data_IF_793036771392
#
_entry.id   IF_793036771392
#
_cell.length_a   1.000
_cell.length_b   1.000
_cell.length_c   1.000
_cell.angle_alpha   90.00
_cell.angle_beta   90.00
_cell.angle_gamma   90.00
#
_symmetry.space_group_name_H-M   'P 1'
#
loop_
_entity.id
_entity.type
_entity.pdbx_description
1 polymer ?
#
# COMPACT_ATOMS: atom_id res chain seq x y z
N UNK A 1 0.84 0.70 -36.60
CA UNK A 1 1.20 0.28 -35.22
C UNK A 1 1.40 1.49 -34.49
N UNK A 2 2.01 2.49 -35.58
CA UNK A 2 2.86 3.94 -34.78
C UNK A 2 1.16 4.92 -34.55
N UNK A 3 0.12 4.84 -35.15
CA UNK A 3 -0.69 5.65 -34.81
C UNK A 3 -1.55 5.25 -33.86
N UNK A 4 -1.68 3.75 -33.36
CA UNK A 4 -2.71 3.60 -31.97
C UNK A 4 -1.28 4.09 -30.70
N UNK A 5 0.18 3.73 -30.51
CA UNK A 5 0.44 4.54 -29.84
C UNK A 5 0.12 6.22 -29.59
N UNK A 6 0.38 6.94 -30.68
CA UNK A 6 0.01 8.19 -30.76
C UNK A 6 -1.03 8.65 -29.94
N UNK A 7 -2.62 8.06 -30.48
CA UNK A 7 -3.50 8.16 -30.13
C UNK A 7 -3.76 8.27 -28.48
N UNK A 8 -2.93 7.11 -27.88
CA UNK A 8 -3.11 6.94 -26.36
C UNK A 8 -2.17 7.84 -25.81
N UNK A 9 -1.01 8.60 -26.03
CA UNK A 9 -0.57 9.03 -26.04
C UNK A 9 -1.11 10.84 -25.73
N UNK A 10 -1.81 11.44 -27.12
CA UNK A 10 -2.44 12.40 -26.78
C UNK A 10 -3.65 12.23 -26.09
N UNK A 11 -4.18 10.94 -25.70
CA UNK A 11 -5.54 10.70 -24.85
C UNK A 11 -4.70 11.58 -23.23
N UNK A 12 -3.56 10.49 -22.76
CA UNK A 12 -3.38 10.91 -21.57
C UNK A 12 -2.83 12.08 -21.37
N UNK A 13 -2.48 12.62 -21.97
CA UNK A 13 -1.90 14.24 -22.38
C UNK A 13 -3.04 15.52 -22.57
N UNK A 14 -3.85 15.15 -23.10
CA UNK A 14 -5.80 15.67 -23.15
C UNK A 14 -6.32 15.56 -21.80
N UNK A 15 -6.01 14.19 -21.31
CA UNK A 15 -6.93 14.38 -19.70
C UNK A 15 -6.23 14.34 -19.02
N UNK A 16 -4.78 15.01 -19.03
CA UNK A 16 -4.02 15.37 -17.68
C UNK A 16 -3.49 14.57 -16.36
N UNK A 17 -4.09 12.79 -17.23
CA UNK A 17 -3.71 12.23 -16.50
C UNK A 17 -2.41 11.46 -16.20
N UNK A 18 -1.76 11.16 -15.35
CA UNK A 18 -0.95 10.53 -15.67
C UNK A 18 -1.00 8.73 -15.90
N UNK A 19 -0.34 8.30 -16.36
CA UNK A 19 -0.17 6.62 -16.86
C UNK A 19 -0.26 5.77 -15.35
N UNK A 20 -1.40 4.83 -15.37
CA UNK A 20 -1.16 4.62 -14.27
C UNK A 20 0.09 3.33 -14.36
N UNK A 21 0.65 3.58 -13.63
CA UNK A 21 1.99 2.78 -13.79
C UNK A 21 2.14 1.08 -12.63
N UNK A 22 0.85 0.82 -12.19
CA UNK A 22 0.72 0.07 -10.96
C UNK A 22 -0.78 -0.57 -11.42
N UNK A 23 -1.30 -1.11 -12.33
CA UNK A 23 -2.21 -2.19 -12.84
C UNK A 23 -2.67 -2.96 -12.47
N UNK A 24 -3.84 -3.23 -11.61
CA UNK A 24 -4.29 -4.30 -11.25
C UNK A 24 -4.09 -5.99 -11.95
N UNK A 25 -3.74 -7.05 -10.87
CA UNK A 25 -3.69 -8.32 -11.58
C UNK A 25 -4.07 -8.93 -12.80
N UNK A 26 -3.57 -9.34 -13.36
CA UNK A 26 -4.42 -9.93 -14.33
C UNK A 26 -4.96 -11.14 -13.88
N UNK A 27 -6.37 -11.74 -13.94
CA UNK A 27 -7.15 -13.09 -13.15
C UNK A 27 -7.03 -13.97 -14.27
N UNK A 28 -6.56 -15.09 -13.55
CA UNK A 28 -6.45 -16.51 -14.27
C UNK A 28 -8.28 -16.99 -14.11
N UNK A 29 -8.95 -17.48 -15.91
CA UNK A 29 -10.12 -17.37 -15.92
C UNK A 29 -10.08 -18.85 -14.96
N UNK A 30 -11.15 -19.15 -14.53
CA UNK A 30 -11.74 -20.40 -13.48
C UNK A 30 -11.68 -21.91 -14.33
N UNK A 31 -11.94 -21.68 -15.62
CA UNK A 31 -12.04 -22.79 -16.43
C UNK A 31 -10.67 -23.24 -16.34
N UNK A 32 -9.31 -22.45 -16.18
CA UNK A 32 -8.08 -22.67 -16.56
C UNK A 32 -7.56 -22.96 -15.20
N UNK A 33 -8.16 -23.26 -13.92
CA UNK A 33 -7.87 -23.78 -12.88
C UNK A 33 -8.53 -24.98 -12.06
N UNK A 34 -8.17 -25.90 -12.43
CA UNK A 34 -8.90 -26.93 -11.71
C UNK A 34 -8.29 -27.41 -10.53
N UNK A 35 -7.27 -26.57 -9.89
CA UNK A 35 -6.26 -27.20 -8.67
C UNK A 35 -5.87 -25.78 -8.12
N UNK A 36 -5.77 -25.74 -7.11
CA UNK A 36 -5.44 -24.52 -6.21
C UNK A 36 -3.82 -24.45 -6.73
N UNK A 37 -3.34 -23.06 -7.48
CA UNK A 37 -2.20 -22.65 -8.05
C UNK A 37 -1.08 -22.64 -6.80
N UNK A 38 -1.23 -22.51 -5.96
CA UNK A 38 -0.35 -22.90 -4.96
C UNK A 38 0.19 -24.29 -3.87
N UNK A 39 -1.07 -24.69 -2.98
CA UNK A 39 -0.85 -26.10 -2.60
C UNK A 39 -0.58 -27.33 -3.54
N UNK A 40 -1.42 -27.06 -5.05
CA UNK A 40 -1.61 -28.23 -6.19
C UNK A 40 -1.95 -28.99 -5.05
N UNK A 41 -2.36 -29.47 -3.94
CA UNK A 41 -3.31 -30.18 -3.49
C UNK A 41 -5.03 -30.48 -3.58
N UNK A 42 -5.51 -29.26 -3.83
CA UNK A 42 -6.84 -29.36 -3.57
C UNK A 42 -7.18 -29.00 -4.64
N UNK A 43 -8.11 -29.77 -5.31
CA UNK A 43 -9.43 -30.04 -6.51
C UNK A 43 -10.39 -29.04 -6.03
N UNK A 44 -10.67 -28.03 -7.02
CA UNK A 44 -11.69 -27.17 -7.11
C UNK A 44 -12.94 -28.48 -7.38
N UNK A 45 -13.93 -27.83 -6.28
CA UNK A 45 -15.60 -28.82 -6.64
C UNK A 45 -16.46 -27.87 -6.41
N UNK A 46 -17.44 -27.80 -5.92
CA UNK A 46 -18.73 -27.09 -5.72
C UNK A 46 -18.80 -26.53 -4.49
N UNK A 47 -18.09 -27.84 -3.34
CA UNK A 47 -17.71 -27.25 -2.07
C UNK A 47 -16.36 -26.68 -1.82
N UNK A 48 -15.42 -27.00 -2.79
CA UNK A 48 -14.10 -26.62 -2.63
C UNK A 48 -13.62 -25.22 -3.24
N UNK A 49 -14.52 -24.30 -2.94
CA UNK A 49 -14.67 -23.02 -3.97
C UNK A 49 -13.51 -22.58 -4.42
N UNK A 50 -13.18 -21.77 -5.66
CA UNK A 50 -12.27 -21.28 -6.23
C UNK A 50 -12.05 -19.26 -5.29
N UNK A 51 -10.98 -19.05 -5.26
CA UNK A 51 -10.42 -17.77 -4.83
C UNK A 51 -9.60 -16.85 -5.34
N UNK A 52 -9.56 -15.84 -5.85
CA UNK A 52 -8.33 -15.21 -6.98
C UNK A 52 -7.32 -14.10 -5.31
N UNK A 53 -6.45 -14.50 -5.99
CA UNK A 53 -5.57 -13.32 -5.01
C UNK A 53 -5.34 -11.82 -5.83
N UNK A 54 -5.60 -11.04 -5.49
CA UNK A 54 -6.16 -9.67 -5.75
C UNK A 54 -4.85 -8.80 -6.18
N UNK A 55 -3.26 -9.42 -5.85
CA UNK A 55 -2.10 -8.84 -5.73
C UNK A 55 -1.77 -9.56 -7.20
N UNK A 56 -1.89 -11.20 -7.33
CA UNK A 56 -1.24 -12.31 -8.61
C UNK A 56 -1.96 -12.48 -9.10
N UNK A 57 -3.32 -12.37 -9.06
CA UNK A 57 -4.23 -13.06 -9.80
C UNK A 57 -4.49 -14.18 -10.01
N UNK A 58 -3.84 -15.40 -9.16
CA UNK A 58 -4.02 -16.74 -9.03
C UNK A 58 -4.87 -17.21 -8.93
N UNK A 59 -5.87 -18.22 -9.16
CA UNK A 59 -6.50 -18.86 -8.57
C UNK A 59 -5.92 -20.04 -7.09
N UNK A 60 -6.61 -20.05 -6.23
CA UNK A 60 -6.22 -20.50 -5.06
C UNK A 60 -7.31 -20.78 -4.09
N UNK A 61 -7.30 -22.13 -3.34
CA UNK A 61 -7.80 -22.15 -2.37
C UNK A 61 -8.42 -21.36 -0.67
N UNK A 62 -9.36 -21.51 -0.03
CA UNK A 62 -9.43 -21.02 1.13
C UNK A 62 -8.12 -21.03 2.06
N UNK A 63 -7.71 -22.15 2.52
CA UNK A 63 -6.42 -22.10 3.15
C UNK A 63 -4.98 -21.55 2.76
N UNK A 64 -5.29 -20.94 1.01
CA UNK A 64 -3.87 -20.22 0.80
C UNK A 64 -4.14 -19.21 0.65
N UNK A 65 -5.13 -18.68 0.84
CA UNK A 65 -5.72 -17.19 1.03
C UNK A 65 -6.43 -16.78 2.00
N UNK A 66 -5.91 -17.17 2.80
CA UNK A 66 -6.78 -16.92 4.55
C UNK A 66 -6.45 -15.58 5.24
N UNK A 67 -5.76 -14.92 4.43
CA UNK A 67 -5.58 -13.32 4.57
C UNK A 67 -6.03 -12.44 3.81
N UNK A 68 -6.22 -11.08 4.28
CA UNK A 68 -6.56 -9.86 3.23
C UNK A 68 -5.33 -8.71 3.95
N UNK A 69 -5.22 -7.94 2.77
CA UNK A 69 -4.19 -6.73 2.54
C UNK A 69 -4.98 -5.96 1.85
N UNK A 70 -4.57 -4.48 2.64
CA UNK A 70 -4.59 -2.95 2.19
C UNK A 70 -4.06 -2.99 0.95
N UNK A 71 -4.38 -3.02 -0.64
CA UNK A 71 -3.76 -2.76 -1.90
C UNK A 71 -4.49 -0.90 -2.09
N UNK A 72 -3.53 -0.09 -1.80
CA UNK A 72 -4.13 1.60 -2.27
C UNK A 72 -5.21 1.55 -3.31
N UNK A 73 -3.73 1.19 -4.72
CA UNK A 73 -4.32 1.12 -6.03
C UNK A 73 -5.52 0.74 -6.16
N UNK A 74 -6.18 -0.27 -5.56
CA UNK A 74 -7.06 -0.91 -5.61
C UNK A 74 -8.42 -0.55 -5.17
N UNK A 75 -8.19 -0.54 -3.52
CA UNK A 75 -9.21 -0.29 -2.99
C UNK A 75 -8.86 0.14 -1.89
N UNK A 76 -9.81 1.35 -0.61
CA UNK A 76 -9.54 1.55 0.46
C UNK A 76 -10.06 0.32 1.60
N UNK A 77 -10.56 -0.84 1.27
CA UNK A 77 -10.53 -1.56 2.34
C UNK A 77 -9.55 -3.07 1.54
N UNK A 78 -9.53 -3.89 2.50
CA UNK A 78 -8.56 -4.79 2.92
C UNK A 78 -9.18 -6.11 1.76
N UNK A 79 -8.39 -6.09 0.77
CA UNK A 79 -8.65 -7.63 -0.35
C UNK A 79 -8.09 -8.65 0.06
N UNK A 80 -8.69 -9.75 -0.37
CA UNK A 80 -8.17 -11.52 -0.61
C UNK A 80 -6.74 -11.51 -1.03
N UNK A 81 -5.71 -11.81 -0.51
CA UNK A 81 -4.32 -11.99 -0.87
C UNK A 81 -4.11 -13.56 -0.70
N UNK A 82 -2.93 -14.40 -1.34
CA UNK A 82 -2.48 -15.30 -1.49
C UNK A 82 -1.89 -14.82 0.04
N UNK A 83 -0.72 -16.01 0.53
CA UNK A 83 -0.43 -16.64 1.37
C UNK A 83 0.90 -15.33 1.59
N UNK A 84 1.66 -16.23 0.36
CA UNK A 84 3.02 -15.55 -0.36
C UNK A 84 2.84 -14.13 -0.96
N UNK A 85 1.46 -13.71 -1.34
CA UNK A 85 1.47 -12.18 -1.56
C UNK A 85 1.51 -11.36 -0.35
N UNK A 86 0.67 -12.03 0.93
CA UNK A 86 0.64 -11.25 2.06
C UNK A 86 2.06 -11.01 2.64
N UNK A 87 2.60 -12.09 2.50
CA UNK A 87 4.23 -11.98 3.31
C UNK A 87 5.18 -11.07 2.46
N UNK A 88 4.75 -11.27 1.32
CA UNK A 88 5.93 -10.44 0.38
C UNK A 88 4.76 -8.81 0.87
N UNK A 89 3.68 -8.42 0.92
CA UNK A 89 3.20 -7.24 0.78
C UNK A 89 4.09 -6.81 2.09
N UNK A 90 3.64 -7.33 3.22
CA UNK A 90 3.75 -7.06 4.93
C UNK A 90 5.34 -6.92 5.16
N UNK A 91 6.58 -7.92 4.44
CA UNK A 91 7.71 -7.04 4.57
C UNK A 91 8.16 -5.64 4.39
N UNK A 92 7.97 -5.60 2.61
CA UNK A 92 7.66 -4.02 1.90
C UNK A 92 7.28 -3.39 2.78
N UNK A 93 5.89 -3.94 3.48
CA UNK A 93 5.11 -2.17 4.32
C UNK A 93 6.22 -2.47 5.95
N UNK A 94 6.66 -3.23 6.35
CA UNK A 94 7.94 -3.07 7.29
C UNK A 94 9.06 -2.07 7.22
N UNK A 95 9.31 -2.26 5.66
CA UNK A 95 10.82 -1.54 5.53
C UNK A 95 10.50 -0.33 5.21
N UNK A 96 9.57 0.00 4.39
CA UNK A 96 8.79 1.67 4.29
C UNK A 96 8.91 2.23 5.54
N UNK A 97 8.15 1.67 6.39
CA UNK A 97 7.82 2.10 8.12
C UNK A 97 9.05 2.54 8.62
N UNK A 98 10.18 1.48 8.54
CA UNK A 98 11.79 1.75 9.15
C UNK A 98 12.41 2.92 8.23
N UNK A 99 12.06 3.11 6.73
CA UNK A 99 12.67 4.03 6.01
C UNK A 99 12.34 5.47 6.69
N UNK A 100 11.16 5.66 7.01
CA UNK A 100 10.68 6.57 7.06
C UNK A 100 10.64 6.93 8.56
N UNK A 101 10.79 6.10 9.71
CA UNK A 101 11.14 6.99 10.84
C UNK A 101 13.09 7.03 10.61
N UNK A 102 13.50 6.50 10.07
CA UNK A 102 15.27 7.11 9.53
C UNK A 102 15.12 8.19 8.90
N UNK A 103 14.25 8.47 8.14
CA UNK A 103 14.31 10.08 7.56
C UNK A 103 13.83 11.06 8.92
N UNK A 104 12.51 10.61 9.57
CA UNK A 104 12.82 11.55 10.51
C UNK A 104 13.17 12.20 11.52
N UNK A 105 14.06 10.84 12.20
CA UNK A 105 15.19 11.09 13.09
C UNK A 105 16.48 11.57 12.37
N UNK A 106 16.48 11.75 10.88
CA UNK A 106 17.62 12.58 10.41
C UNK A 106 17.21 13.93 10.26
N UNK A 107 16.34 14.12 9.86
CA UNK A 107 15.58 15.61 9.85
C UNK A 107 15.68 16.54 11.63
N UNK A 108 15.26 15.43 12.47
CA UNK A 108 15.53 15.76 13.50
C UNK A 108 16.80 16.51 14.18
N UNK A 109 17.59 15.61 13.60
CA UNK A 109 19.15 15.56 13.93
C UNK A 109 19.97 16.69 13.25
N UNK A 110 19.31 16.97 12.17
CA UNK A 110 20.06 18.26 11.50
C UNK A 110 19.30 19.46 12.25
N UNK A 111 18.25 19.49 12.80
CA UNK A 111 17.75 20.83 13.53
C UNK A 111 18.35 21.07 14.66
N UNK A 112 18.95 20.07 15.41
CA UNK A 112 19.38 20.09 16.87
C UNK A 112 20.98 20.17 16.87
N UNK A 113 21.81 20.61 15.40
CA UNK A 113 23.27 21.17 15.45
C UNK A 113 23.43 22.39 14.94
N UNK A 114 22.54 23.66 15.54
CA UNK A 114 22.73 24.54 15.61
C UNK A 114 23.04 25.58 16.75
N UNK A 115 23.75 24.81 17.43
CA UNK A 115 24.21 25.49 18.86
C UNK A 115 25.25 26.70 18.30
N UNK A 116 25.58 27.56 17.64
CA UNK A 116 25.90 28.88 17.32
C UNK A 116 25.71 29.99 18.71
N UNK A 117 26.81 30.36 19.38
CA UNK A 117 26.39 30.82 20.77
C UNK A 117 26.52 32.26 20.51
N UNK A 118 25.18 33.33 20.48
CA UNK A 118 25.22 34.66 20.82
C UNK A 118 24.35 35.13 21.85
N UNK A 119 25.18 35.77 22.71
CA UNK A 119 24.03 36.25 23.76
C UNK A 119 23.27 37.63 23.24
N UNK A 120 22.52 37.35 24.12
CA UNK A 120 21.54 38.90 24.04
C UNK A 120 20.19 39.13 25.00
N UNK A 121 20.02 39.84 25.88
CA UNK A 121 19.21 39.79 26.93
C UNK A 121 17.86 40.26 26.79
N UNK A 122 16.70 39.87 27.16
CA UNK A 122 15.40 40.46 27.55
C UNK A 122 14.51 39.43 28.07
N UNK A 123 14.39 39.96 29.26
CA UNK A 123 13.02 39.24 30.46
C UNK A 123 11.81 39.56 29.74
N UNK A 124 11.28 38.87 29.44
CA UNK A 124 9.65 38.42 29.86
C UNK A 124 9.51 37.31 30.27
N UNK A 125 8.32 36.93 31.32
CA UNK A 125 8.13 35.97 32.34
C UNK A 125 6.71 35.47 31.97
N UNK A 126 6.39 33.76 31.67
CA UNK A 126 5.52 32.86 32.18
C UNK A 126 4.02 33.11 31.58
N UNK A 127 3.39 32.17 31.42
CA UNK A 127 3.08 31.10 31.70
C UNK A 127 2.14 29.93 30.61
N UNK A 128 2.32 28.33 30.61
CA UNK A 128 1.63 27.37 29.78
C UNK A 128 0.40 27.18 30.02
N UNK A 129 -0.75 27.58 28.78
CA UNK A 129 -1.69 26.80 28.97
C UNK A 129 -1.79 25.41 27.77
N UNK A 130 -2.14 24.63 28.72
CA UNK A 130 -2.44 22.59 27.57
C UNK A 130 -3.55 23.16 26.83
N UNK A 131 -3.57 22.85 25.63
CA UNK A 131 -4.75 22.65 24.50
C UNK A 131 -4.60 21.18 23.61
N UNK A 132 -5.38 20.28 24.06
CA UNK A 132 -5.17 19.12 23.14
C UNK A 132 -5.99 19.04 21.73
N UNK A 133 -5.42 18.47 21.17
CA UNK A 133 -6.30 18.09 20.18
C UNK A 133 -7.49 17.53 20.03
N UNK A 134 -8.84 17.51 20.14
CA UNK A 134 -9.95 16.74 20.03
C UNK A 134 -10.01 15.79 19.14
N UNK A 135 -10.34 14.78 19.83
CA UNK A 135 -10.67 13.60 18.59
C UNK A 135 -11.88 13.64 17.83
N UNK A 136 -12.54 13.55 16.54
CA UNK A 136 -14.10 13.38 15.71
C UNK A 136 -14.76 12.43 16.54
N UNK A 137 -15.71 12.78 17.36
CA UNK A 137 -17.10 12.08 17.55
C UNK A 137 -18.01 11.67 16.25
N UNK A 138 -17.87 10.13 15.67
CA UNK A 138 -19.05 9.74 14.81
C UNK A 138 -20.58 10.31 15.12
N UNK A 139 -21.23 10.37 15.05
CA UNK A 139 -22.81 9.90 14.47
C UNK A 139 -22.94 9.25 13.73
#
# INVERSE_FOLDING_TARGET
MAHINKCIEDLLRKSGKKAVEVHAAVWVPDSEANVCMHCKKTQFTVLNRRHHCRNCGTVVCGPCSSKRFLLPNQSTKQLRVCLNCFDKLSRDKAQQNSSNLNYLRNSLKDRSESSGDDDSDDDDNFVPSTTTPEQPKFY
#
